data_IF_826866965322
#
_entry.id   IF_826866965322
#
_cell.length_a   1.000
_cell.length_b   1.000
_cell.length_c   1.000
_cell.angle_alpha   90.00
_cell.angle_beta   90.00
_cell.angle_gamma   90.00
#
_symmetry.space_group_name_H-M   'P 1'
#
loop_
_entity.id
_entity.type
_entity.pdbx_description
1 polymer ?
#
# COMPACT_ATOMS: atom_id res chain seq x y z
N UNK A 1 -25.20 9.19 -3.84
CA UNK A 1 -24.86 7.95 -3.86
C UNK A 1 -23.69 7.17 -2.65
N UNK A 2 -24.01 6.36 -1.65
CA UNK A 2 -23.53 6.21 -0.68
C UNK A 2 -21.98 5.13 -0.88
N UNK A 3 -21.38 4.79 0.10
CA UNK A 3 -20.22 3.93 -0.53
C UNK A 3 -19.77 3.31 0.98
N UNK A 4 -19.91 2.10 1.03
CA UNK A 4 -18.92 1.62 2.45
C UNK A 4 -17.40 1.89 2.49
N UNK A 5 -16.86 2.16 3.40
CA UNK A 5 -15.18 2.02 3.24
C UNK A 5 -14.82 1.51 4.23
N UNK A 6 -13.58 0.87 4.09
CA UNK A 6 -12.64 0.48 5.12
C UNK A 6 -11.16 1.07 5.47
N UNK A 7 -11.01 1.89 6.44
CA UNK A 7 -10.31 2.62 6.60
C UNK A 7 -8.76 2.12 6.99
N UNK A 8 -7.82 2.52 6.19
CA UNK A 8 -6.51 2.10 6.42
C UNK A 8 -5.66 3.80 7.25
N UNK A 9 -4.63 3.64 8.28
CA UNK A 9 -3.66 4.25 9.05
C UNK A 9 -2.71 4.75 8.93
N UNK A 10 -2.51 6.10 9.19
CA UNK A 10 -0.54 6.21 8.97
C UNK A 10 -0.39 5.62 9.84
N UNK A 11 1.31 5.61 10.23
CA UNK A 11 1.99 5.22 11.71
C UNK A 11 1.32 6.44 12.93
N UNK A 12 1.17 7.16 12.21
CA UNK A 12 1.17 8.93 13.16
C UNK A 12 -0.10 8.39 13.97
N UNK A 13 -1.05 8.37 12.91
CA UNK A 13 -2.37 8.58 13.18
C UNK A 13 -3.28 7.12 14.13
N UNK A 14 -1.76 6.42 14.33
CA UNK A 14 -2.18 5.24 15.80
C UNK A 14 -1.64 5.61 17.38
N UNK A 15 -2.72 5.15 17.93
CA UNK A 15 -1.76 5.41 19.27
C UNK A 15 -0.63 4.49 19.65
N UNK A 16 -0.27 3.75 19.13
CA UNK A 16 1.52 2.94 18.64
C UNK A 16 2.52 4.20 18.31
N UNK A 17 2.07 4.49 17.25
CA UNK A 17 2.74 6.25 16.83
C UNK A 17 3.79 5.75 15.70
N UNK A 18 4.24 6.67 15.63
CA UNK A 18 5.55 6.32 13.83
C UNK A 18 7.17 6.22 15.05
N UNK A 19 7.84 4.85 14.76
CA UNK A 19 8.93 4.69 14.79
C UNK A 19 9.64 4.67 13.42
N UNK A 20 10.52 5.56 13.18
CA UNK A 20 11.59 5.88 11.97
C UNK A 20 12.21 4.98 11.88
N UNK A 21 12.89 3.73 12.46
CA UNK A 21 13.64 2.74 12.30
C UNK A 21 12.76 1.20 11.68
N UNK A 22 11.58 1.69 11.74
CA UNK A 22 10.43 0.58 11.50
C UNK A 22 9.93 0.59 10.02
N UNK A 23 9.65 1.55 10.60
CA UNK A 23 7.93 2.71 9.40
C UNK A 23 8.99 3.20 8.16
N UNK A 24 8.14 2.47 7.36
CA UNK A 24 8.39 3.03 6.00
C UNK A 24 7.79 5.05 5.61
N UNK A 25 8.25 5.57 4.77
CA UNK A 25 7.10 6.79 4.43
C UNK A 25 5.98 6.58 3.62
N UNK A 26 6.10 5.75 3.25
CA UNK A 26 4.20 5.06 2.18
C UNK A 26 3.73 4.06 2.89
N UNK A 27 4.19 3.68 4.25
CA UNK A 27 3.38 2.30 4.94
C UNK A 27 2.03 2.94 5.92
N UNK A 28 1.13 1.96 5.39
CA UNK A 28 -0.40 2.51 5.84
C UNK A 28 -0.39 0.62 6.58
N UNK A 29 -1.34 1.20 7.58
CA UNK A 29 -1.86 0.06 8.42
C UNK A 29 -3.64 -0.70 8.02
N UNK A 30 -3.52 -1.46 7.19
CA UNK A 30 -5.25 -1.57 7.12
C UNK A 30 -6.32 -1.69 8.28
N UNK A 31 -7.20 -1.78 8.75
CA UNK A 31 -8.10 -1.94 9.84
C UNK A 31 -9.48 -2.34 9.31
N UNK A 32 -10.31 -3.37 10.30
CA UNK A 32 -11.29 -3.42 9.89
C UNK A 32 -12.52 -1.92 10.37
N UNK A 33 -12.15 -1.07 10.44
CA UNK A 33 -12.93 0.08 10.56
C UNK A 33 -13.76 0.14 9.37
N UNK A 34 -14.96 0.00 9.65
CA UNK A 34 -15.97 0.10 8.24
C UNK A 34 -16.83 1.62 8.64
N UNK A 35 -16.59 2.44 7.74
CA UNK A 35 -17.78 3.55 7.79
C UNK A 35 -18.47 3.66 6.42
N UNK A 36 -19.61 4.45 6.36
CA UNK A 36 -20.21 4.38 5.18
C UNK A 36 -20.29 6.02 4.78
N UNK A 37 -19.45 6.20 3.69
CA UNK A 37 -19.13 7.89 3.02
C UNK A 37 -19.97 7.96 1.78
N UNK A 38 -20.05 9.37 1.78
CA UNK A 38 -20.81 9.83 0.41
C UNK A 38 -19.73 9.58 -1.15
N UNK A 39 -19.98 9.39 -1.80
CA UNK A 39 -19.14 9.03 -3.08
C UNK A 39 -18.19 10.24 -3.27
N UNK A 40 -19.16 11.60 -3.58
CA UNK A 40 -18.66 12.93 -3.44
C UNK A 40 -17.56 13.31 -2.53
N UNK A 41 -16.95 11.63 -1.52
CA UNK A 41 -16.06 12.68 -0.41
C UNK A 41 -14.99 11.83 -0.85
N UNK A 42 -14.58 11.01 -2.33
CA UNK A 42 -13.43 10.51 -2.88
C UNK A 42 -13.04 11.43 -3.69
N UNK A 43 -11.48 11.82 -3.37
CA UNK A 43 -10.50 12.89 -4.19
C UNK A 43 -9.91 12.46 -5.30
N UNK A 44 -9.34 10.95 -4.87
CA UNK A 44 -8.05 10.66 -5.69
C UNK A 44 -8.18 8.66 -5.84
N UNK A 45 -7.76 8.65 -6.54
CA UNK A 45 -7.35 6.87 -6.82
C UNK A 45 -6.00 6.45 -6.77
N UNK A 46 -5.47 5.31 -5.56
CA UNK A 46 -4.13 5.00 -4.89
C UNK A 46 -3.81 4.10 -5.25
N UNK A 47 -2.85 3.22 -4.92
CA UNK A 47 -2.27 2.07 -5.03
C UNK A 47 -2.04 1.37 -3.13
N UNK A 48 -2.58 0.32 -2.65
CA UNK A 48 -2.17 0.11 -1.37
C UNK A 48 -1.51 -1.17 -1.67
N UNK A 49 -0.57 -1.64 -1.86
CA UNK A 49 0.19 -2.72 -1.90
C UNK A 49 0.92 -3.48 -1.14
N UNK A 50 0.81 -5.19 -0.58
CA UNK A 50 1.66 -5.87 -0.35
C UNK A 50 3.25 -5.01 -0.23
N UNK A 51 3.60 -5.44 1.30
CA UNK A 51 5.53 -5.40 1.15
C UNK A 51 6.16 -5.89 0.35
N UNK A 52 5.70 -7.13 -0.90
CA UNK A 52 6.76 -7.38 -1.73
C UNK A 52 6.39 -7.23 -2.58
N UNK A 53 5.13 -6.93 -3.13
CA UNK A 53 4.45 -6.18 -4.31
C UNK A 53 5.40 -4.90 -4.28
N UNK A 54 5.61 -3.61 -3.21
CA UNK A 54 5.72 -2.71 -3.42
C UNK A 54 7.39 -2.48 -3.38
N UNK A 55 8.29 -3.31 -2.68
CA UNK A 55 9.41 -3.61 -2.96
C UNK A 55 9.90 -4.10 -4.42
N UNK A 56 9.12 -5.01 -5.06
CA UNK A 56 9.33 -5.21 -6.50
C UNK A 56 8.97 -3.70 -7.87
N UNK A 57 8.07 -3.02 -6.96
CA UNK A 57 7.93 -1.60 -8.06
C UNK A 57 8.58 -0.79 -7.34
N UNK A 58 9.33 -0.25 -6.62
CA UNK A 58 10.25 0.76 -6.06
C UNK A 58 11.62 -0.02 -6.86
N UNK A 59 12.16 -1.56 -6.90
CA UNK A 59 12.95 -1.76 -8.01
C UNK A 59 12.76 -1.74 -9.59
N UNK A 60 11.57 -2.05 -9.78
CA UNK A 60 11.40 -1.58 -11.44
C UNK A 60 11.71 -0.33 -11.60
N UNK A 61 11.05 0.79 -10.75
CA UNK A 61 11.37 2.29 -11.30
C UNK A 61 12.80 2.73 -11.07
N UNK A 62 14.03 2.24 -9.86
CA UNK A 62 14.81 2.25 -9.88
C UNK A 62 15.23 1.79 -11.16
N UNK A 63 15.47 1.03 -11.60
CA UNK A 63 15.93 0.39 -12.86
C UNK A 63 15.37 1.35 -14.13
N UNK A 64 14.61 1.71 -14.20
CA UNK A 64 13.68 2.32 -15.42
C UNK A 64 14.18 3.94 -15.42
N UNK A 65 14.65 4.13 -14.05
CA UNK A 65 15.49 5.68 -13.84
C UNK A 65 16.79 5.83 -13.65
N UNK A 66 17.27 4.59 -14.07
CA UNK A 66 18.94 4.47 -14.16
C UNK A 66 19.38 3.87 -16.03
N UNK A 67 17.55 3.59 -16.76
CA UNK A 67 17.79 3.32 -17.58
C UNK A 67 18.25 2.15 -18.54
N UNK A 68 18.39 1.13 -17.42
CA UNK A 68 19.50 0.09 -17.35
C UNK A 68 17.79 -0.79 -17.55
N UNK A 69 18.54 -1.97 -18.93
CA UNK A 69 17.28 -2.42 -19.57
C UNK A 69 16.90 -3.81 -18.55
N UNK A 70 15.63 -3.89 -17.78
CA UNK A 70 15.11 -4.89 -17.53
C UNK A 70 15.85 -6.60 -17.14
N UNK A 71 16.52 -6.96 -16.37
CA UNK A 71 17.37 -7.85 -16.64
C UNK A 71 16.06 -9.27 -16.90
N UNK A 72 16.33 -9.99 -17.68
CA UNK A 72 15.88 -11.26 -17.79
C UNK A 72 15.54 -11.61 -16.85
N UNK A 73 14.49 -12.06 -16.41
CA UNK A 73 13.80 -12.38 -15.21
C UNK A 73 13.85 -14.31 -15.77
N UNK A 74 14.91 -15.64 -14.59
CA UNK A 74 14.55 -16.39 -14.71
C UNK A 74 12.91 -16.73 -14.45
N UNK A 75 12.33 -16.07 -13.27
CA UNK A 75 11.01 -16.16 -13.30
C UNK A 75 9.98 -15.63 -13.81
N UNK A 76 8.69 -16.28 -14.08
CA UNK A 76 7.85 -16.06 -15.05
C UNK A 76 6.83 -15.01 -14.10
N UNK A 77 6.61 -13.92 -15.10
CA UNK A 77 5.68 -12.95 -14.00
C UNK A 77 4.90 -13.51 -13.03
N UNK A 78 4.99 -13.32 -11.69
CA UNK A 78 3.51 -13.85 -10.92
C UNK A 78 2.39 -12.93 -11.41
N UNK A 79 1.86 -14.10 -11.98
CA UNK A 79 0.19 -13.60 -12.43
C UNK A 79 -0.53 -13.02 -11.22
N UNK A 80 -0.73 -11.79 -11.08
CA UNK A 80 -1.02 -11.13 -10.17
C UNK A 80 -2.49 -11.51 -10.70
N UNK A 81 -3.34 -11.77 -8.94
CA UNK A 81 -5.00 -13.07 -9.29
C UNK A 81 -5.26 -11.66 -9.67
N UNK A 82 -5.01 -10.19 -9.73
CA UNK A 82 -6.39 -9.03 -9.78
C UNK A 82 -5.54 -8.33 -10.74
N UNK A 83 -6.09 -8.33 -12.24
CA UNK A 83 -5.57 -7.44 -13.07
C UNK A 83 -6.02 -5.58 -12.45
N UNK A 84 -4.85 -4.57 -12.71
CA UNK A 84 -4.86 -3.41 -12.21
C UNK A 84 -4.37 -3.05 -10.82
N UNK A 85 -4.08 -4.39 -10.42
CA UNK A 85 -3.65 -4.28 -8.74
C UNK A 85 -2.09 -3.89 -8.83
N UNK A 86 -1.40 -3.40 -9.85
CA UNK A 86 -0.01 -3.06 -10.02
C UNK A 86 -0.20 -1.73 -10.82
N UNK A 87 0.66 -0.47 -9.87
CA UNK A 87 0.89 0.79 -10.60
C UNK A 87 2.12 0.44 -11.79
N UNK A 88 1.46 1.64 -12.67
CA UNK A 88 2.25 1.61 -14.08
C UNK A 88 3.73 2.63 -13.67
N UNK A 89 4.86 2.27 -14.18
CA UNK A 89 6.01 2.85 -14.07
C UNK A 89 6.32 3.85 -13.94
N UNK A 90 4.91 4.86 -14.63
CA UNK A 90 4.96 6.37 -14.41
C UNK A 90 3.84 6.55 -13.39
N UNK A 91 3.89 6.09 -12.55
CA UNK A 91 2.28 6.20 -11.39
C UNK A 91 3.37 7.29 -10.27
N UNK A 92 2.39 8.39 -10.21
CA UNK A 92 3.54 9.22 -8.95
C UNK A 92 3.91 8.51 -7.56
N UNK A 93 4.88 8.48 -7.18
CA UNK A 93 4.78 7.45 -6.47
C UNK A 93 4.45 7.85 -4.61
N UNK A 94 3.75 9.35 -4.97
CA UNK A 94 3.18 9.75 -3.34
C UNK A 94 1.36 9.31 -3.91
N UNK A 95 1.06 8.61 -4.86
CA UNK A 95 -0.15 7.27 -4.62
C UNK A 95 0.06 6.17 -4.43
N UNK A 96 1.43 5.53 -4.40
CA UNK A 96 1.53 4.22 -4.16
C UNK A 96 2.34 4.00 -2.85
N UNK A 97 1.19 3.76 -2.03
CA UNK A 97 1.28 3.16 -0.68
C UNK A 97 1.61 1.55 -0.34
N UNK A 98 1.71 0.95 1.11
CA UNK A 98 2.12 -0.27 0.88
C UNK A 98 1.85 -0.84 2.84
N UNK A 99 1.59 -1.83 2.48
CA UNK A 99 0.53 -2.63 3.96
C UNK A 99 0.83 -3.84 4.21
N UNK A 100 1.78 -4.34 5.42
CA UNK A 100 2.40 -5.21 6.29
C UNK A 100 1.79 -5.84 7.73
N UNK A 101 0.74 -4.80 8.47
CA UNK A 101 0.53 -4.75 9.53
C UNK A 101 -1.03 -4.42 9.31
N UNK A 102 -2.22 -4.60 10.18
CA UNK A 102 -3.17 -4.41 10.52
C UNK A 102 -3.25 -3.64 11.93
N UNK A 103 -3.92 -2.59 11.78
CA UNK A 103 -4.25 -1.63 13.08
C UNK A 103 -5.90 -2.13 13.70
N UNK A 104 -5.89 -2.90 14.71
CA UNK A 104 -6.60 -3.01 15.41
C UNK A 104 -7.36 -1.68 16.48
N UNK A 105 -8.27 -0.70 15.59
CA UNK A 105 -9.36 0.61 16.12
C UNK A 105 -9.87 0.28 17.35
N UNK A 106 -9.86 -0.86 17.42
CA UNK A 106 -10.79 -0.68 19.16
C UNK A 106 -10.05 -0.99 20.03
N UNK A 107 -8.95 -0.94 20.07
CA UNK A 107 -7.88 -1.94 20.97
C UNK A 107 -6.11 -1.23 21.14
N UNK A 108 -6.42 0.01 20.10
CA UNK A 108 -5.17 0.56 20.15
C UNK A 108 -3.98 -0.11 19.47
N UNK A 109 -4.10 -1.02 19.34
CA UNK A 109 -2.86 -1.70 18.44
C UNK A 109 -2.58 -2.46 17.47
N UNK A 110 -1.44 -2.42 16.97
CA UNK A 110 -0.98 -2.90 15.68
C UNK A 110 -0.38 -4.18 15.85
N UNK A 111 -1.16 -5.24 14.95
CA UNK A 111 -1.26 -7.08 14.90
C UNK A 111 -0.17 -6.85 13.28
N UNK A 112 0.32 -8.23 13.48
CA UNK A 112 1.18 -8.97 12.47
C UNK A 112 -0.44 -9.12 11.44
N UNK A 113 -0.33 -9.40 10.32
CA UNK A 113 -1.26 -9.47 9.18
C UNK A 113 -1.08 -11.11 9.06
N UNK A 114 -2.01 -11.37 9.33
CA UNK A 114 -2.28 -13.04 8.99
C UNK A 114 -2.01 -12.97 7.82
N UNK A 115 -1.29 -14.06 7.50
CA UNK A 115 -0.79 -14.50 6.25
C UNK A 115 -1.88 -15.82 5.64
#
# INVERSE_FOLDING_TARGET
>A
MMMSVLWYYRPEQTEVGRDPSIHGEMEVMASRHKDDNSVACIVDKCYALSYPEYCRYRAQNKLCQESRATPFSPVPPGQSTRPGSVPAPDTDPSLVFFCRQVYDHRMGRVIKNPV
#
